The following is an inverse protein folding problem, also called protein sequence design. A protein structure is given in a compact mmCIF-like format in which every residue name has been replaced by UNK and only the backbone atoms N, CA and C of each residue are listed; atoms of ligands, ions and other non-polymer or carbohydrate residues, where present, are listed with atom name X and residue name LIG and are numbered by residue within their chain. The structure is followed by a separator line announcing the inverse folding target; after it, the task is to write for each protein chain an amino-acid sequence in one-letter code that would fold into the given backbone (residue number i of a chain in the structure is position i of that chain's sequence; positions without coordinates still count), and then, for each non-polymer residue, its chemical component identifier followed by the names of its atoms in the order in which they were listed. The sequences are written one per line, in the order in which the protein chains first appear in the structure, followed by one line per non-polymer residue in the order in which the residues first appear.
data_IF_128176525837
#
_entry.id   IF_128176525837
#
_cell.length_a   1.000
_cell.length_b   1.000
_cell.length_c   1.000
_cell.angle_alpha   90.00
_cell.angle_beta   90.00
_cell.angle_gamma   90.00
#
_symmetry.space_group_name_H-M   'P 1'
#
loop_
_entity.id
_entity.type
_entity.pdbx_description
1 polymer ?
#
# COMPACT_ATOMS: atom_id res chain seq x y z
N UNK A 1 0.82 -8.82 10.92
CA UNK A 1 2.04 -7.71 11.53
C UNK A 1 3.45 -8.45 11.87
N UNK A 2 3.81 -9.80 12.05
CA UNK A 2 5.33 -9.64 12.13
C UNK A 2 6.24 -9.52 11.11
N UNK A 3 5.85 -9.38 9.58
CA UNK A 3 6.79 -9.37 9.21
C UNK A 3 7.01 -7.44 8.58
N UNK A 4 5.64 -6.43 9.21
CA UNK A 4 6.34 -5.47 9.44
C UNK A 4 7.02 -4.94 10.41
N UNK A 5 7.06 -5.71 11.61
CA UNK A 5 7.39 -5.04 12.55
C UNK A 5 9.19 -5.50 12.45
N UNK A 6 9.54 -6.43 11.59
CA UNK A 6 10.83 -7.13 11.48
C UNK A 6 11.41 -6.17 10.23
N UNK A 7 10.57 -5.55 8.84
CA UNK A 7 10.57 -5.01 8.31
C UNK A 7 10.81 -3.56 9.07
N UNK A 8 10.41 -2.80 9.68
CA UNK A 8 10.82 -1.82 10.34
C UNK A 8 11.84 -1.66 11.48
N UNK A 9 12.21 -2.96 12.18
CA UNK A 9 13.24 -2.86 13.00
C UNK A 9 14.85 -3.65 12.06
N UNK A 10 14.49 -4.18 10.65
CA UNK A 10 15.30 -4.33 10.07
C UNK A 10 16.03 -2.84 9.35
N UNK A 11 15.09 -1.93 8.45
CA UNK A 11 14.97 -0.59 7.80
C UNK A 11 15.53 0.16 8.79
N UNK A 12 15.47 0.42 9.91
CA UNK A 12 15.65 1.23 11.54
C UNK A 12 17.67 0.94 11.71
N UNK A 13 18.29 -0.26 11.53
CA UNK A 13 19.35 -1.11 11.83
C UNK A 13 19.82 -1.22 10.46
N UNK A 14 19.50 -0.75 9.46
CA UNK A 14 20.56 -1.58 8.13
C UNK A 14 20.11 -0.60 6.88
N UNK A 15 19.42 0.17 6.87
CA UNK A 15 19.02 1.81 5.98
C UNK A 15 19.51 2.70 6.64
N UNK A 16 19.55 3.61 5.80
CA UNK A 16 20.30 5.11 5.67
C UNK A 16 18.90 5.39 5.81
N UNK A 17 18.28 6.03 7.23
CA UNK A 17 16.97 6.33 7.34
C UNK A 17 16.98 7.84 7.73
N UNK A 18 16.34 8.84 6.75
CA UNK A 18 16.13 9.97 6.90
C UNK A 18 14.94 10.70 7.18
N UNK A 19 14.56 11.75 7.96
CA UNK A 19 13.30 12.34 8.79
C UNK A 19 11.92 11.48 8.10
N UNK A 20 12.11 11.51 6.77
CA UNK A 20 10.92 11.79 5.45
C UNK A 20 10.48 10.15 5.85
N UNK A 21 11.65 9.06 5.75
CA UNK A 21 11.43 7.78 6.13
C UNK A 21 11.33 7.57 7.38
N UNK A 22 11.40 8.04 8.29
CA UNK A 22 11.16 7.77 10.14
C UNK A 22 9.89 7.77 9.76
N UNK A 23 9.39 9.43 9.34
CA UNK A 23 7.87 9.27 9.49
C UNK A 23 6.84 8.52 8.29
N UNK A 24 7.85 8.06 7.69
CA UNK A 24 6.38 6.48 6.93
C UNK A 24 6.70 5.16 7.45
N UNK A 25 7.82 4.96 8.24
CA UNK A 25 7.99 4.19 9.20
C UNK A 25 7.03 3.85 10.41
N UNK A 26 7.15 5.17 10.91
CA UNK A 26 5.93 5.16 11.98
C UNK A 26 5.00 5.23 11.33
N UNK A 27 3.86 5.67 10.43
CA UNK A 27 2.62 5.89 9.96
C UNK A 27 2.43 4.43 9.22
N UNK A 28 3.13 3.57 8.82
CA UNK A 28 3.19 2.33 8.37
C UNK A 28 2.99 1.09 9.66
N UNK A 29 3.38 1.32 10.77
CA UNK A 29 3.18 1.32 11.93
C UNK A 29 2.21 1.20 12.81
N UNK A 30 1.66 2.43 12.52
CA UNK A 30 0.54 3.35 12.73
C UNK A 30 -0.94 2.27 11.86
N UNK A 31 -0.51 2.51 10.66
CA UNK A 31 -1.64 1.99 9.69
C UNK A 31 -1.92 0.18 10.15
N UNK A 32 -0.66 -0.22 10.19
CA UNK A 32 -0.86 -1.70 10.53
C UNK A 32 -1.06 -2.15 11.97
N UNK A 33 -0.91 -1.85 13.39
CA UNK A 33 -1.70 -1.11 14.26
C UNK A 33 -3.30 -0.89 14.41
N UNK A 34 -4.07 -0.26 13.28
CA UNK A 34 -5.11 -0.24 12.97
C UNK A 34 -5.98 -1.32 12.47
N UNK A 35 -4.98 -1.91 11.38
CA UNK A 35 -5.51 -3.32 11.30
C UNK A 35 -5.68 -4.30 12.39
N UNK A 36 -4.28 -4.29 13.23
CA UNK A 36 -4.19 -5.35 14.42
C UNK A 36 -5.47 -5.52 14.88
N UNK A 37 -5.85 -4.55 15.79
CA UNK A 37 -6.25 -3.55 16.62
C UNK A 37 -8.38 -4.08 16.24
N UNK A 38 -8.38 -3.60 15.21
CA UNK A 38 -9.65 -4.20 14.34
C UNK A 38 -10.22 -5.92 14.04
N UNK A 39 -8.28 -6.18 13.75
CA UNK A 39 -8.35 -7.98 13.98
C UNK A 39 -8.75 -8.97 15.12
N UNK A 40 -8.31 -8.13 16.45
CA UNK A 40 -8.47 -8.31 17.82
C UNK A 40 -9.62 -7.68 18.26
N UNK A 41 -10.64 -7.02 17.90
CA UNK A 41 -11.75 -6.37 18.42
C UNK A 41 -12.47 -7.60 19.00
N UNK A 42 -13.58 -7.89 19.96
CA UNK A 42 -14.78 -9.07 19.56
C UNK A 42 -15.62 -8.57 18.63
N UNK A 43 -15.72 -7.44 17.61
CA UNK A 43 -16.40 -7.04 16.93
C UNK A 43 -15.86 -5.94 16.24
N UNK A 44 -16.12 -6.17 14.91
CA UNK A 44 -15.35 -5.88 13.55
C UNK A 44 -15.68 -4.22 13.52
N UNK A 45 -14.53 -3.43 13.15
CA UNK A 45 -14.92 -2.04 13.44
C UNK A 45 -15.96 -1.97 12.16
N UNK A 46 -16.67 -0.74 12.25
CA UNK A 46 -17.28 0.00 11.37
C UNK A 46 -16.77 0.47 10.21
N UNK A 47 -17.50 0.36 9.28
CA UNK A 47 -16.41 0.72 7.70
C UNK A 47 -15.80 2.39 7.89
N UNK A 48 -16.99 3.12 8.58
CA UNK A 48 -16.85 4.62 8.50
C UNK A 48 -15.86 5.06 9.49
N UNK A 49 -15.11 3.83 10.75
CA UNK A 49 -14.39 4.60 11.77
C UNK A 49 -12.90 4.06 11.20
N UNK A 50 -13.27 2.54 9.82
CA UNK A 50 -11.39 2.04 9.50
C UNK A 50 -11.57 3.64 8.25
N UNK A 51 -12.51 3.29 7.57
CA UNK A 51 -12.05 4.77 6.31
C UNK A 51 -11.73 6.09 6.79
N UNK A 52 -11.99 6.57 7.87
CA UNK A 52 -11.42 7.86 8.59
C UNK A 52 -10.24 7.52 9.19
N UNK A 53 -9.61 6.78 9.85
CA UNK A 53 -8.41 6.03 10.10
C UNK A 53 -7.74 5.97 9.20
N UNK A 54 -7.81 5.63 7.51
CA UNK A 54 -7.02 5.22 6.60
C UNK A 54 -7.09 6.37 5.95
N UNK A 55 -8.13 7.56 6.19
CA UNK A 55 -8.10 8.95 5.48
C UNK A 55 -6.90 9.48 6.31
N UNK A 56 -7.28 9.97 7.37
CA UNK A 56 -6.13 10.29 8.58
C UNK A 56 -4.35 9.72 8.17
N UNK A 57 -4.42 8.48 7.98
CA UNK A 57 -2.83 8.38 7.44
C UNK A 57 -2.79 8.41 6.02
N UNK A 58 -3.45 8.98 5.08
CA UNK A 58 -3.44 9.16 4.15
C UNK A 58 -3.20 10.35 4.11
N UNK A 59 -3.64 11.42 4.60
CA UNK A 59 -3.20 12.65 4.77
C UNK A 59 -1.84 13.08 5.46
N UNK A 60 -1.98 12.51 6.55
CA UNK A 60 -0.30 12.54 6.90
C UNK A 60 0.80 11.86 5.86
N UNK A 61 0.62 10.98 4.90
CA UNK A 61 1.71 10.89 4.05
C UNK A 61 1.50 11.77 3.22
N UNK A 62 0.47 12.06 2.54
CA UNK A 62 0.44 12.99 1.38
C UNK A 62 1.15 14.83 2.03
N UNK A 63 0.87 14.79 3.36
CA UNK A 63 1.73 16.27 4.02
C UNK A 63 3.03 15.69 4.05
N UNK A 64 3.72 15.27 4.21
CA UNK A 64 5.24 14.44 4.44
C UNK A 64 5.79 14.57 3.40
N UNK A 65 4.60 13.73 2.38
CA UNK A 65 5.65 13.65 0.97
C UNK A 65 5.63 15.27 0.34
N UNK A 66 4.46 15.95 0.08
CA UNK A 66 4.76 17.79 -0.08
C UNK A 66 5.67 17.97 0.65
N UNK A 67 5.77 17.66 1.57
CA UNK A 67 6.92 18.86 2.63
C UNK A 67 8.68 18.47 2.09
N UNK A 68 8.81 17.60 1.36
CA UNK A 68 10.27 16.87 1.52
C UNK A 68 10.31 16.85 -0.18
N UNK A 69 9.52 16.36 -0.89
CA UNK A 69 9.66 16.18 -2.07
C UNK A 69 9.06 17.26 -3.86
N UNK A 70 7.88 17.57 -2.61
CA UNK A 70 6.94 18.64 -3.93
C UNK A 70 6.36 18.21 -4.72
N UNK A 71 5.58 19.07 -5.42
CA UNK A 71 4.52 18.57 -6.54
C UNK A 71 4.77 18.06 -7.72
N UNK A 72 6.36 17.78 -8.08
CA UNK A 72 6.69 17.48 -9.68
C UNK A 72 6.23 15.78 -9.79
N UNK A 73 5.56 15.58 -10.98
CA UNK A 73 5.23 14.55 -11.61
C UNK A 73 6.31 14.09 -12.87
N UNK A 74 6.61 13.27 -12.97
CA UNK A 74 7.80 13.05 -13.97
C UNK A 74 7.10 11.81 -14.35
N UNK A 75 6.22 11.67 -16.06
CA UNK A 75 5.65 10.35 -16.48
C UNK A 75 7.28 9.41 -16.69
N UNK A 76 6.80 8.30 -16.20
CA UNK A 76 8.28 6.65 -16.61
C UNK A 76 8.09 6.66 -18.09
N UNK A 77 6.90 6.65 -18.62
CA UNK A 77 7.47 6.40 -19.93
C UNK A 77 7.73 7.49 -21.08
N UNK A 78 7.15 8.91 -20.67
CA UNK A 78 7.82 9.92 -21.74
C UNK A 78 9.29 10.62 -21.60
N UNK A 79 9.37 10.52 -20.07
CA UNK A 79 10.48 11.24 -19.42
C UNK A 79 9.79 12.82 -18.86
N UNK A 80 8.66 13.17 -19.45
CA UNK A 80 7.96 14.46 -19.28
C UNK A 80 7.85 14.79 -17.97
N UNK A 81 8.48 15.83 -17.43
CA UNK A 81 8.11 16.27 -15.89
C UNK A 81 7.11 17.64 -16.07
N UNK A 82 6.05 17.56 -14.74
CA UNK A 82 5.40 18.92 -15.09
C UNK A 82 4.50 18.92 -13.71
N UNK A 83 4.26 20.32 -12.94
CA UNK A 83 4.00 20.25 -11.37
C UNK A 83 2.30 20.57 -11.94
N UNK A 84 1.57 19.81 -10.66
CA UNK A 84 0.22 19.85 -10.43
C UNK A 84 0.23 21.21 -9.12
N UNK A 85 -0.84 21.90 -9.31
CA UNK A 85 -0.67 22.79 -8.28
C UNK A 85 -1.34 21.79 -6.61
N UNK A 86 -0.65 22.49 -5.98
CA UNK A 86 -0.19 21.80 -4.41
C UNK A 86 -1.57 20.94 -4.07
N UNK A 87 -2.50 21.73 -4.37
CA UNK A 87 -3.83 20.87 -3.34
C UNK A 87 -4.44 20.34 -4.43
N UNK A 88 -4.30 19.94 -5.53
CA UNK A 88 -4.61 19.06 -6.47
C UNK A 88 -3.89 17.82 -6.22
N UNK A 89 -2.65 17.76 -6.05
CA UNK A 89 -1.98 16.86 -6.05
C UNK A 89 -2.17 16.38 -4.66
N UNK A 90 -2.45 16.65 -3.75
CA UNK A 90 -2.61 16.10 -2.37
C UNK A 90 -4.29 15.75 -2.42
N UNK A 91 -5.41 16.18 -3.06
CA UNK A 91 -6.04 15.16 -2.94
C UNK A 91 -6.13 14.20 -4.25
N UNK A 92 -5.35 13.68 -4.93
CA UNK A 92 -5.21 12.71 -5.78
C UNK A 92 -4.39 11.84 -5.18
N UNK A 93 -2.83 12.24 -4.29
CA UNK A 93 -2.43 11.62 -3.73
C UNK A 93 -3.06 10.60 -2.35
N UNK A 94 -4.26 12.31 -1.68
CA UNK A 94 -4.77 11.28 -0.45
C UNK A 94 -6.12 10.06 -1.21
N UNK A 95 -6.17 10.12 -2.07
CA UNK A 95 -7.24 9.31 -3.07
C UNK A 95 -6.34 7.89 -3.28
N UNK A 96 -5.23 8.14 -3.68
CA UNK A 96 -4.51 6.84 -4.02
C UNK A 96 -3.97 6.07 -2.84
N UNK A 97 -3.44 6.96 -2.08
CA UNK A 97 -3.16 6.23 -0.65
C UNK A 97 -4.53 5.49 -0.09
N UNK A 98 -5.28 6.00 0.02
CA UNK A 98 -7.07 5.46 0.45
C UNK A 98 -7.39 4.34 -0.50
N UNK A 99 -7.15 4.44 -1.67
CA UNK A 99 -7.59 3.01 -2.62
C UNK A 99 -6.64 2.38 -2.61
N UNK A 100 -5.22 2.29 -2.30
CA UNK A 100 -4.55 1.37 -2.44
C UNK A 100 -4.34 0.79 -0.87
N UNK A 101 -5.01 1.51 -0.02
CA UNK A 101 -5.10 0.64 1.64
C UNK A 101 -6.31 -0.27 1.20
N UNK A 102 -7.08 0.49 0.68
CA UNK A 102 -8.51 -0.53 0.73
C UNK A 102 -8.84 -1.73 -0.52
N UNK A 103 -7.64 -1.63 -1.31
CA UNK A 103 -7.71 -2.69 -2.27
C UNK A 103 -7.01 -3.73 -2.07
N UNK A 104 -5.57 -3.53 -1.28
CA UNK A 104 -4.77 -4.84 -1.30
C UNK A 104 -5.28 -5.35 0.26
N UNK A 105 -6.31 -4.45 0.96
CA UNK A 105 -7.16 -5.18 2.22
C UNK A 105 -8.29 -6.09 1.19
N UNK A 106 -8.60 -5.60 0.41
CA UNK A 106 -9.89 -6.64 -0.34
C UNK A 106 -9.15 -7.71 -1.43
N UNK A 107 -7.95 -7.18 -1.50
CA UNK A 107 -7.60 -8.27 -2.31
C UNK A 107 -6.61 -9.88 -1.28
N UNK A 108 -6.72 -9.48 -0.09
CA UNK A 108 -5.88 -10.56 0.85
C UNK A 108 -7.36 -11.28 0.98
N UNK A 109 -8.03 -12.04 0.20
CA UNK A 109 -8.68 -12.91 -0.26
C UNK A 109 -8.25 -14.56 0.01
N UNK A 110 -7.23 -14.73 -0.66
CA UNK A 110 -6.69 -16.18 -1.22
C UNK A 110 -4.97 -16.01 -0.53
N UNK A 111 -5.03 -17.35 -0.32
CA UNK A 111 -3.69 -17.61 0.09
C UNK A 111 -2.56 -16.99 -0.73
N UNK A 112 -1.34 -16.58 -0.18
CA UNK A 112 -0.41 -16.20 -0.73
C UNK A 112 -0.53 -14.99 -2.17
N UNK A 113 -2.16 -14.56 -2.56
CA UNK A 113 -2.02 -13.67 -3.74
C UNK A 113 -1.74 -12.32 -3.19
N UNK A 114 -2.18 -11.91 -2.40
CA UNK A 114 -2.27 -10.14 -1.79
C UNK A 114 -0.49 -9.68 -1.30
N UNK A 115 0.21 -10.90 -0.90
CA UNK A 115 1.27 -10.66 -0.99
C UNK A 115 2.72 -10.91 -1.95
N UNK A 116 2.21 -11.42 -2.98
CA UNK A 116 2.72 -12.09 -4.59
C UNK A 116 2.44 -11.02 -5.25
N UNK A 117 1.30 -9.99 -5.43
CA UNK A 117 0.74 -9.00 -6.25
C UNK A 117 1.86 -7.78 -5.68
N UNK A 118 1.93 -7.50 -4.62
CA UNK A 118 2.75 -6.98 -3.75
C UNK A 118 3.71 -6.88 -4.01
N UNK A 119 4.75 -7.27 -4.08
CA UNK A 119 5.72 -7.96 -4.21
C UNK A 119 5.71 -7.59 -5.94
N UNK A 120 4.95 -8.36 -6.18
CA UNK A 120 5.19 -7.52 -8.09
C UNK A 120 4.65 -6.16 -8.53
N UNK A 121 4.11 -5.65 -7.63
CA UNK A 121 3.86 -3.89 -7.76
C UNK A 121 5.37 -3.06 -7.17
N UNK A 122 6.01 -3.77 -5.69
CA UNK A 122 6.64 -2.92 -5.65
C UNK A 122 8.11 -2.98 -5.96
N UNK A 123 8.56 -4.28 -6.96
CA UNK A 123 9.78 -4.42 -7.83
C UNK A 123 9.30 -3.81 -9.59
N UNK A 124 8.01 -3.63 -9.66
CA UNK A 124 7.86 -2.83 -10.73
C UNK A 124 8.39 -1.05 -10.40
N UNK A 125 7.87 -1.02 -8.96
CA UNK A 125 8.20 0.60 -9.36
C UNK A 125 9.84 0.78 -9.21
N UNK A 126 10.66 -0.40 -7.89
CA UNK A 126 12.37 -0.53 -8.12
C UNK A 126 12.51 -0.36 -9.52
N UNK A 127 12.72 -1.68 -10.04
CA UNK A 127 13.31 -1.14 -11.37
C UNK A 127 13.31 -0.06 -12.55
N UNK A 128 11.47 0.70 -12.30
CA UNK A 128 11.24 1.88 -12.82
C UNK A 128 12.41 2.56 -12.77
N UNK A 129 12.55 2.74 -11.42
CA UNK A 129 13.48 3.83 -10.55
C UNK A 129 14.83 3.57 -10.98
N UNK A 130 15.31 2.27 -11.12
CA UNK A 130 16.65 1.71 -11.79
C UNK A 130 17.02 2.23 -13.68
N UNK A 131 15.86 2.08 -14.33
CA UNK A 131 15.85 2.49 -15.79
C UNK A 131 16.26 3.63 -15.77
N UNK A 132 15.19 4.19 -14.93
CA UNK A 132 15.17 6.28 -15.31
C UNK A 132 16.11 6.87 -14.78
N UNK A 133 16.91 6.22 -13.95
CA UNK A 133 18.54 6.72 -12.85
C UNK A 133 17.91 7.06 -11.85
N UNK A 134 16.60 6.58 -11.16
CA UNK A 134 15.99 7.65 -9.97
C UNK A 134 16.36 7.10 -8.67
N UNK A 135 17.58 6.14 -8.71
CA UNK A 135 17.83 5.30 -7.49
C UNK A 135 17.88 6.33 -6.36
N UNK A 136 17.32 6.12 -4.96
CA UNK A 136 17.92 6.38 -3.87
C UNK A 136 17.83 5.38 -2.68
N UNK A 137 17.74 6.09 -1.47
CA UNK A 137 17.48 5.19 -0.28
C UNK A 137 16.30 4.43 -0.21
N UNK A 138 14.81 5.21 -0.59
CA UNK A 138 13.81 4.54 -0.65
C UNK A 138 13.87 2.82 -1.23
N UNK A 139 14.67 2.71 -2.06
CA UNK A 139 14.44 1.73 -3.31
C UNK A 139 15.35 0.59 -2.18
N UNK A 140 16.13 0.92 -1.35
CA UNK A 140 16.66 -0.27 -0.30
C UNK A 140 15.56 -0.33 -0.09
N UNK A 141 14.62 0.40 0.82
CA UNK A 141 13.77 -0.16 2.05
C UNK A 141 12.81 -0.97 1.26
N UNK A 142 12.34 -0.61 0.06
CA UNK A 142 11.49 -1.21 -1.36
C UNK A 142 12.13 -3.03 -0.99
N UNK A 143 13.75 -2.80 -1.40
CA UNK A 143 13.55 -4.56 -1.48
C UNK A 143 13.64 -4.97 -0.23
N UNK A 144 13.76 -4.52 0.85
CA UNK A 144 14.00 -4.94 1.99
C UNK A 144 12.83 -5.47 2.32
N UNK A 145 11.55 -4.01 2.31
CA UNK A 145 10.19 -4.79 2.46
C UNK A 145 10.09 -5.93 1.88
N UNK A 146 10.49 -6.13 0.30
CA UNK A 146 10.06 -7.41 -0.25
C UNK A 146 10.61 -8.49 0.15
N UNK A 147 11.58 -8.61 1.15
CA UNK A 147 12.46 -9.63 1.25
C UNK A 147 11.95 -10.27 2.82
N UNK A 148 11.48 -8.91 3.30
CA UNK A 148 10.29 -9.70 4.62
C UNK A 148 9.31 -9.94 3.77
N UNK A 149 8.24 -9.90 3.02
CA UNK A 149 7.14 -10.46 2.80
C UNK A 149 7.71 -11.42 1.95
N UNK A 150 8.99 -11.44 1.26
CA UNK A 150 8.88 -13.26 0.98
C UNK A 150 9.02 -14.47 1.90
N UNK A 151 9.75 -13.74 3.00
CA UNK A 151 9.52 -14.41 4.16
C UNK A 151 8.44 -15.01 4.98
N UNK A 152 7.84 -13.88 4.66
CA UNK A 152 6.28 -13.83 5.03
C UNK A 152 5.40 -15.19 4.11
N UNK A 153 5.83 -14.78 2.69
CA UNK A 153 4.98 -15.83 1.94
C UNK A 153 5.56 -17.24 1.96
N UNK A 154 6.57 -18.03 2.52
CA UNK A 154 6.78 -18.97 2.87
C UNK A 154 6.15 -19.78 4.22
N UNK A 155 4.90 -19.10 4.43
CA UNK A 155 3.95 -19.32 5.41
C UNK A 155 2.78 -19.04 5.01
N UNK A 156 2.07 -18.09 4.54
CA UNK A 156 1.12 -17.76 3.88
C UNK A 156 1.13 -18.48 2.56
N UNK A 157 2.00 -19.32 1.74
CA UNK A 157 1.86 -19.58 0.45
C UNK A 157 0.79 -21.35 0.67
N UNK A 158 0.09 -21.30 -0.33
CA UNK A 158 -1.13 -22.69 0.28
C UNK A 158 -0.25 -24.41 -0.07
N UNK A 159 -0.35 -24.70 1.14
CA UNK A 159 -1.38 -24.69 2.45
C UNK A 159 -0.90 -23.26 3.14
N UNK A 160 -1.88 -22.27 3.66
CA UNK A 160 -1.36 -21.31 4.41
C UNK A 160 -1.23 -21.95 6.12
N UNK A 161 -0.19 -21.91 6.59
CA UNK A 161 0.13 -21.47 7.72
C UNK A 161 -0.07 -20.60 9.10
N UNK A 162 -0.07 -19.23 8.22
CA UNK A 162 -0.04 -17.67 8.80
C UNK A 162 -1.14 -16.66 7.85
N UNK A 163 -2.16 -15.91 7.96
CA UNK A 163 -3.03 -15.52 7.98
C UNK A 163 -2.35 -14.32 7.88
N UNK A 164 -2.97 -12.89 6.65
CA UNK A 164 -2.15 -11.76 6.81
C UNK A 164 -3.29 -11.06 7.85
N UNK A 165 -4.34 -11.04 7.38
CA UNK A 165 -5.70 -9.82 8.62
C UNK A 165 -5.10 -8.47 7.92
N UNK A 166 -5.97 -8.00 8.33
CA UNK A 166 -5.77 -6.33 7.98
C UNK A 166 -4.91 -5.41 8.52
N UNK A 167 -4.10 -6.18 9.39
CA UNK A 167 -2.95 -5.50 9.85
C UNK A 167 -1.51 -5.51 8.80
N UNK A 168 -1.79 -6.88 7.86
CA UNK A 168 -0.56 -6.78 6.98
C UNK A 168 -1.13 -6.56 5.80
N UNK A 169 -2.04 -6.67 5.61
CA UNK A 169 -3.01 -6.29 4.20
C UNK A 169 -2.61 -4.58 4.14
N UNK A 170 -3.29 -3.85 5.02
CA UNK A 170 -3.32 -1.95 5.49
C UNK A 170 -2.16 -1.80 4.71
N UNK A 171 -0.94 -2.37 5.70
CA UNK A 171 0.24 -1.98 5.84
C UNK A 171 1.25 -2.00 4.13
N UNK A 172 0.81 -3.22 3.48
CA UNK A 172 1.08 -3.62 2.46
C UNK A 172 0.43 -2.52 1.14
N UNK A 173 -0.93 -2.29 1.49
CA UNK A 173 -1.28 -1.35 0.58
C UNK A 173 -0.60 0.74 0.71
N UNK A 174 -0.14 0.65 2.29
CA UNK A 174 0.05 1.65 2.61
C UNK A 174 1.61 1.96 2.01
N UNK A 175 2.74 1.26 1.97
CA UNK A 175 4.14 1.05 1.06
C UNK A 175 3.20 0.79 -0.08
N UNK A 176 2.78 0.21 -0.74
CA UNK A 176 2.96 0.24 -2.20
C UNK A 176 2.43 1.64 -2.62
N UNK A 177 1.46 2.41 -2.19
CA UNK A 177 1.25 3.55 -2.60
C UNK A 177 2.22 4.56 -2.34
N UNK A 178 2.79 4.42 -1.04
CA UNK A 178 4.36 5.17 -1.07
C UNK A 178 5.09 5.03 -1.79
N UNK A 179 5.71 4.07 -2.07
CA UNK A 179 6.31 3.23 -3.50
C UNK A 179 6.28 4.33 -4.57
N UNK A 180 4.61 4.18 -5.10
CA UNK A 180 4.16 5.03 -5.77
C UNK A 180 4.63 6.30 -6.41
N UNK A 181 4.22 6.92 -4.98
CA UNK A 181 4.97 8.53 -4.68
C UNK A 181 6.34 8.99 -5.16
N UNK A 182 7.14 8.11 -4.32
CA UNK A 182 8.83 8.02 -3.95
C UNK A 182 9.11 7.77 -5.45
N UNK A 183 8.56 6.96 -6.18
CA UNK A 183 8.73 6.84 -8.02
C UNK A 183 8.52 8.54 -8.48
N UNK A 184 7.93 9.65 -8.30
CA UNK A 184 7.63 10.51 -8.91
C UNK A 184 6.59 9.86 -10.18
N UNK A 185 6.24 9.18 -10.02
CA UNK A 185 5.08 9.12 -11.30
C UNK A 185 4.02 8.04 -10.54
N UNK A 186 3.00 8.39 -10.08
CA UNK A 186 2.01 7.98 -9.40
C UNK A 186 1.11 7.36 -10.16
N UNK A 187 1.01 7.90 -11.79
CA UNK A 187 0.29 7.00 -12.72
C UNK A 187 0.45 5.71 -13.06
N UNK A 188 2.20 5.49 -12.86
CA UNK A 188 2.97 4.34 -12.87
C UNK A 188 1.82 2.86 -12.06
N UNK A 189 1.35 3.51 -10.49
CA UNK A 189 0.53 2.79 -9.82
C UNK A 189 -0.78 1.84 -10.44
N UNK A 190 -1.37 2.71 -11.63
CA UNK A 190 -2.65 1.86 -11.95
C UNK A 190 -1.94 0.90 -12.96
N UNK A 191 -0.93 0.77 -13.67
CA UNK A 191 -0.10 -0.06 -14.43
C UNK A 191 0.47 -1.24 -13.67
N UNK A 192 1.28 -0.81 -12.28
CA UNK A 192 2.21 -1.84 -11.77
C UNK A 192 1.02 -2.68 -10.64
N UNK A 193 -0.09 -1.88 -10.01
CA UNK A 193 -0.68 -2.51 -9.17
C UNK A 193 -2.04 -2.75 -10.10
N UNK A 194 -2.55 -2.99 -11.71
CA UNK A 194 -3.05 -3.02 -12.25
C UNK A 194 -4.16 -4.61 -11.93
N UNK A 195 -3.25 -5.27 -11.39
CA UNK A 195 -4.27 -6.96 -11.37
C UNK A 195 -4.43 -7.03 -9.84
N UNK A 196 -3.86 -5.86 -8.86
CA UNK A 196 -4.10 -5.83 -7.32
C UNK A 196 -5.28 -5.21 -7.52
N UNK A 197 -5.90 -4.38 -8.47
CA UNK A 197 -7.27 -3.04 -8.65
C UNK A 197 -8.36 -3.47 -8.81
N UNK A 198 -7.66 -4.71 -10.11
CA UNK A 198 -8.98 -5.20 -10.21
C UNK A 198 -9.76 -6.50 -9.57
N UNK A 199 -8.37 -6.93 -8.94
CA UNK A 199 -9.33 -8.05 -7.49
C UNK A 199 -9.65 -7.22 -6.70
N UNK A 200 -9.10 -6.62 -6.16
CA UNK A 200 -9.41 -5.97 -4.28
C UNK A 200 -10.27 -4.94 -5.26
N UNK A 201 -10.31 -4.53 -6.01
CA UNK A 201 -11.34 -3.41 -6.41
C UNK A 201 -12.90 -4.08 -6.91
N UNK A 202 -13.25 -4.94 -7.23
CA UNK A 202 -14.27 -5.87 -7.52
C UNK A 202 -14.63 -6.74 -6.37
N UNK A 203 -13.16 -6.75 -4.99
CA UNK A 203 -13.97 -7.41 -4.03
C UNK A 203 -14.69 -6.16 -3.47
N UNK A 204 -14.59 -5.05 -3.79
CA UNK A 204 -14.74 -3.55 -2.44
C UNK A 204 -15.97 -3.48 -3.49
N UNK A 205 -16.45 -3.54 -4.90
CA UNK A 205 -17.74 -2.82 -5.37
C UNK A 205 -18.60 -4.07 -4.98
N UNK A 206 -18.33 -5.59 -5.05
CA UNK A 206 -19.37 -6.37 -4.49
C UNK A 206 -19.67 -6.48 -3.07
N UNK A 207 -18.98 -6.06 -2.31
CA UNK A 207 -19.21 -5.76 -0.82
C UNK A 207 -19.81 -4.25 -0.16
N UNK A 208 -19.78 -3.52 -1.69
CA UNK A 208 -20.56 -1.89 -1.63
C UNK A 208 -21.92 -2.56 -2.23
N UNK A 209 -21.94 -3.46 -3.26
CA UNK A 209 -23.48 -3.56 -3.73
C UNK A 209 -23.93 -4.63 -2.55
N UNK A 210 -23.39 -5.41 -1.97
CA UNK A 210 -24.07 -6.59 -1.61
C UNK A 210 -25.05 -5.66 -0.17
N UNK A 211 -24.22 -4.74 0.67
CA UNK A 211 -24.83 -4.11 1.56
C UNK A 211 -25.56 -2.87 1.41
N UNK A 212 -25.67 -2.42 0.17
CA UNK A 212 -26.44 -1.09 -0.04
C UNK A 212 -27.86 -1.29 -0.86
N UNK A 213 -27.72 -2.31 -1.91
CA UNK A 213 -28.53 -2.81 -2.60
C UNK A 213 -29.06 -4.13 -2.56
N UNK A 214 -28.43 -4.99 -1.70
CA UNK A 214 -29.29 -6.22 -1.28
C UNK A 214 -29.28 -7.24 -2.45
N UNK A 215 -28.33 -6.64 -3.54
CA UNK A 215 -28.15 -7.93 -5.13
C UNK A 215 -27.01 -8.76 -4.63
N UNK A 216 -27.73 -9.88 -4.30
CA UNK A 216 -27.48 -11.23 -4.19
C UNK A 216 -26.87 -11.66 -5.63
N UNK A 217 -26.94 -11.12 -6.48
CA UNK A 217 -26.68 -12.19 -7.88
C UNK A 217 -25.03 -11.97 -7.93
N UNK A 218 -23.85 -11.87 -7.33
CA UNK A 218 -22.61 -11.87 -6.94
C UNK A 218 -22.04 -12.77 -6.04
N UNK A 219 -23.20 -13.35 -5.37
CA UNK A 219 -22.72 -14.39 -4.31
C UNK A 219 -21.69 -15.58 -4.35
N UNK A 220 -21.83 -15.80 -6.15
CA UNK A 220 -20.96 -16.96 -6.25
C UNK A 220 -19.67 -16.72 -7.35
N UNK A 221 -19.50 -15.26 -7.20
CA UNK A 221 -18.15 -14.92 -7.68
C UNK A 221 -17.03 -14.84 -6.60
N UNK A 222 -16.13 -15.73 -6.65
CA UNK A 222 -14.99 -15.34 -5.63
C UNK A 222 -14.13 -14.70 -6.65
#
# INVERSE_FOLDING_TARGET
LIFVFVFAITAVLFAHVDPEMIIYLLLLICCMMTGYLDDAAKTSWGRLKKGILDFLVALLVTFTYLHFNGNQITLALTGSSFSIPAPVFAVLSIALIWISINVTNCADGVDGLSGTLTIITIMTFYFANQILGRTGDFDYLSLLFVVCLLGYLWFNATPSKMLMGDAGSRAMGLFIAIAALKCHDPFLYILAALVLIIDGGLGLVKLTLIKTVHVHILKNVR
#
